data_IF_137729985458
#
_entry.id   IF_137729985458
#
_cell.length_a   1.000
_cell.length_b   1.000
_cell.length_c   1.000
_cell.angle_alpha   90.00
_cell.angle_beta   90.00
_cell.angle_gamma   90.00
#
_symmetry.space_group_name_H-M   'P 1'
#
loop_
_entity.id
_entity.type
_entity.pdbx_description
1 polymer ?
#
# COMPACT_ATOMS: atom_id res chain seq x y z
N UNK A 1 32.75 -68.64 48.88
CA UNK A 1 31.68 -68.18 49.04
C UNK A 1 31.57 -66.31 49.22
N UNK A 2 31.74 -65.98 47.80
CA UNK A 2 31.48 -64.38 47.99
C UNK A 2 30.92 -63.78 46.36
N UNK A 3 29.33 -62.95 46.03
CA UNK A 3 29.55 -63.12 44.83
C UNK A 3 29.60 -61.93 44.14
N UNK A 4 30.26 -62.41 42.46
CA UNK A 4 30.03 -60.82 41.95
C UNK A 4 29.37 -60.89 40.88
N UNK A 5 28.49 -59.62 40.75
CA UNK A 5 27.17 -59.25 40.49
C UNK A 5 27.59 -59.02 38.37
N UNK A 6 26.38 -60.02 38.07
CA UNK A 6 26.29 -59.11 36.80
C UNK A 6 25.56 -57.35 36.91
N UNK A 7 25.90 -56.54 35.96
CA UNK A 7 25.58 -55.63 35.86
C UNK A 7 24.98 -55.98 34.36
N UNK A 8 23.57 -55.68 34.41
CA UNK A 8 22.65 -55.28 33.56
C UNK A 8 22.49 -54.35 33.26
N UNK A 9 23.36 -53.47 32.22
CA UNK A 9 22.80 -52.17 31.53
C UNK A 9 21.44 -52.11 30.91
N UNK A 10 20.20 -51.82 31.43
CA UNK A 10 19.30 -51.64 30.60
C UNK A 10 19.40 -50.34 29.45
N UNK A 11 19.01 -51.15 28.04
CA UNK A 11 19.42 -49.04 27.59
C UNK A 11 17.98 -49.32 27.31
N UNK A 12 17.38 -48.14 28.31
CA UNK A 12 15.86 -47.60 28.20
C UNK A 12 16.05 -46.73 26.74
N UNK A 13 15.98 -47.53 25.41
CA UNK A 13 15.64 -46.76 24.39
C UNK A 13 14.13 -46.05 24.46
N UNK A 14 13.96 -44.37 25.66
CA UNK A 14 13.01 -43.87 25.17
C UNK A 14 12.78 -42.99 23.67
N UNK A 15 11.93 -43.98 22.91
CA UNK A 15 11.24 -43.60 21.75
C UNK A 15 10.72 -42.55 21.55
N UNK A 16 10.78 -41.02 21.88
CA UNK A 16 10.10 -40.12 21.44
C UNK A 16 9.57 -39.92 20.46
N UNK A 17 8.48 -40.20 20.04
CA UNK A 17 7.45 -40.01 18.79
C UNK A 17 7.49 -38.11 19.04
N UNK A 18 8.32 -37.46 18.18
CA UNK A 18 8.25 -36.70 17.88
C UNK A 18 7.05 -36.19 17.04
N UNK A 19 5.60 -35.92 17.50
CA UNK A 19 4.52 -35.65 16.65
C UNK A 19 4.38 -34.25 16.06
N UNK A 20 4.95 -34.29 14.60
CA UNK A 20 4.92 -32.86 14.24
C UNK A 20 3.64 -32.44 13.80
N UNK A 21 2.90 -31.61 14.95
CA UNK A 21 2.11 -30.44 15.08
C UNK A 21 1.92 -30.23 13.23
N UNK A 22 1.47 -30.55 12.49
CA UNK A 22 1.59 -29.75 11.15
C UNK A 22 0.45 -28.71 11.39
N UNK A 23 0.61 -27.55 11.67
CA UNK A 23 -0.04 -26.42 11.81
C UNK A 23 -0.45 -26.59 10.42
N UNK A 24 -1.71 -27.25 9.89
CA UNK A 24 -2.24 -26.52 8.65
C UNK A 24 -2.98 -25.36 8.96
N UNK A 25 -1.98 -24.63 8.56
CA UNK A 25 -2.35 -23.08 8.26
C UNK A 25 -3.44 -23.25 7.17
N UNK A 26 -5.05 -22.97 7.85
CA UNK A 26 -5.64 -22.78 6.76
C UNK A 26 -5.32 -21.97 5.45
N UNK A 27 -5.49 -22.61 4.27
CA UNK A 27 -4.85 -22.20 3.11
C UNK A 27 -6.23 -20.92 3.08
N UNK A 28 -5.96 -19.81 3.48
CA UNK A 28 -7.14 -18.87 2.89
C UNK A 28 -7.10 -18.55 1.23
N UNK A 29 -8.73 -18.72 1.12
CA UNK A 29 -8.52 -18.80 -0.81
C UNK A 29 -8.48 -17.13 -0.88
N UNK A 30 -7.52 -17.04 -1.85
CA UNK A 30 -6.82 -15.82 -3.01
C UNK A 30 -8.08 -14.67 -3.27
N UNK A 31 -7.81 -13.73 -3.16
CA UNK A 31 -8.98 -12.13 -3.97
C UNK A 31 -8.05 -12.22 -5.17
N UNK A 32 -8.98 -11.32 -5.65
CA UNK A 32 -8.69 -10.44 -6.51
C UNK A 32 -7.43 -9.66 -6.57
N UNK A 33 -6.96 -9.25 -5.62
CA UNK A 33 -5.82 -8.75 -5.30
C UNK A 33 -4.57 -9.60 -5.62
N UNK A 34 -4.53 -10.54 -5.13
CA UNK A 34 -4.03 -11.78 -4.74
C UNK A 34 -3.33 -12.37 -6.27
N UNK A 35 -4.41 -12.41 -7.10
CA UNK A 35 -4.31 -12.36 -8.54
C UNK A 35 -3.80 -11.52 -9.54
N UNK A 36 -3.86 -10.24 -9.17
CA UNK A 36 -3.18 -9.57 -9.67
C UNK A 36 -1.81 -9.03 -8.92
N UNK A 37 -1.46 -9.36 -8.24
CA UNK A 37 0.01 -9.12 -7.43
C UNK A 37 1.24 -9.88 -7.87
N UNK A 38 1.97 -9.13 -8.56
CA UNK A 38 3.18 -9.49 -8.46
C UNK A 38 4.84 -9.06 -8.68
N UNK A 39 5.71 -9.31 -8.46
CA UNK A 39 6.83 -8.47 -8.40
C UNK A 39 7.26 -7.10 -9.62
N UNK A 40 6.60 -8.04 -10.47
CA UNK A 40 7.10 -7.10 -11.69
C UNK A 40 5.72 -5.90 -12.40
N UNK A 41 6.03 -4.90 -13.08
CA UNK A 41 5.12 -3.71 -13.97
C UNK A 41 3.73 -4.99 -14.47
N UNK A 42 2.50 -5.06 -14.19
CA UNK A 42 1.82 -5.87 -14.99
C UNK A 42 1.14 -5.14 -15.88
N UNK A 43 1.29 -5.89 -17.27
CA UNK A 43 0.64 -5.16 -18.36
C UNK A 43 -0.64 -5.56 -18.21
N UNK A 44 -1.69 -4.81 -18.86
CA UNK A 44 -3.09 -4.78 -18.94
C UNK A 44 -3.40 -3.78 -19.84
N UNK A 45 -4.60 -4.43 -20.22
CA UNK A 45 -5.61 -3.26 -21.34
C UNK A 45 -6.51 -3.61 -20.50
N UNK A 46 -7.36 -2.47 -20.76
CA UNK A 46 -8.98 -1.68 -19.55
C UNK A 46 -9.63 -1.51 -21.13
N UNK A 47 -10.90 -2.38 -21.47
CA UNK A 47 -12.05 -2.17 -22.97
C UNK A 47 -13.05 -1.58 -21.77
N UNK A 48 -13.74 -0.01 -22.01
CA UNK A 48 -14.38 0.52 -21.50
C UNK A 48 -14.70 1.65 -22.52
N UNK A 49 -16.25 2.06 -22.27
CA UNK A 49 -16.68 3.84 -23.15
C UNK A 49 -15.92 4.64 -22.04
N UNK A 50 -14.80 5.01 -22.35
CA UNK A 50 -14.28 5.90 -21.71
C UNK A 50 -14.42 7.36 -21.92
N UNK A 51 -14.89 7.54 -23.20
CA UNK A 51 -15.92 8.99 -24.04
C UNK A 51 -17.12 9.28 -22.55
N UNK A 52 -18.03 8.49 -22.30
CA UNK A 52 -19.02 8.39 -21.24
C UNK A 52 -18.31 8.69 -20.45
N UNK A 53 -17.73 7.84 -19.58
CA UNK A 53 -16.83 7.74 -17.88
C UNK A 53 -16.62 9.20 -17.86
N UNK A 54 -15.69 9.66 -19.15
CA UNK A 54 -14.43 11.49 -18.31
C UNK A 54 -15.84 12.04 -18.76
N UNK A 55 -16.70 12.10 -19.94
CA UNK A 55 -18.23 12.77 -20.04
C UNK A 55 -18.83 13.31 -18.91
N UNK A 56 -18.95 12.06 -18.19
CA UNK A 56 -19.98 11.80 -16.91
C UNK A 56 -19.03 12.36 -15.69
N UNK A 57 -17.80 11.98 -15.72
CA UNK A 57 -17.01 12.15 -14.86
C UNK A 57 -17.52 12.84 -13.37
N UNK A 58 -18.16 14.13 -13.28
CA UNK A 58 -18.86 14.70 -12.46
C UNK A 58 -20.15 14.16 -11.98
N UNK A 59 -20.71 13.74 -12.83
CA UNK A 59 -22.27 13.01 -12.66
C UNK A 59 -22.77 12.32 -12.09
N UNK A 60 -22.04 11.14 -12.66
CA UNK A 60 -22.28 9.59 -12.71
C UNK A 60 -21.95 9.04 -11.41
N UNK A 61 -22.81 8.38 -10.62
CA UNK A 61 -22.51 7.23 -10.02
C UNK A 61 -22.58 6.00 -9.86
N UNK A 62 -22.84 5.45 -11.15
CA UNK A 62 -23.34 4.45 -11.78
C UNK A 62 -21.75 3.80 -12.06
N UNK A 63 -22.31 2.14 -11.90
CA UNK A 63 -21.27 1.39 -12.77
C UNK A 63 -21.15 1.43 -14.21
N UNK A 64 -20.12 1.88 -15.23
CA UNK A 64 -20.37 0.82 -16.33
C UNK A 64 -19.51 -0.26 -16.43
N UNK A 65 -19.90 -1.53 -17.43
CA UNK A 65 -19.29 -2.56 -17.60
C UNK A 65 -18.03 -2.02 -18.40
N UNK A 66 -16.89 -2.86 -18.43
CA UNK A 66 -15.84 -2.84 -18.84
C UNK A 66 -14.77 -4.31 -18.89
N UNK A 67 -14.07 -4.73 -19.44
CA UNK A 67 -13.06 -5.57 -19.46
C UNK A 67 -11.81 -5.24 -19.56
N UNK A 68 -10.85 -5.83 -18.14
CA UNK A 68 -9.53 -6.21 -18.03
C UNK A 68 -9.35 -7.29 -18.90
N UNK A 69 -8.44 -7.21 -19.62
CA UNK A 69 -7.16 -8.08 -19.97
C UNK A 69 -6.10 -8.17 -19.51
N UNK A 70 -5.24 -9.48 -19.39
CA UNK A 70 -4.09 -9.35 -18.60
C UNK A 70 -2.74 -9.77 -19.32
N UNK A 71 -1.85 -9.45 -19.49
CA UNK A 71 -0.86 -9.77 -20.87
C UNK A 71 0.40 -10.34 -20.18
N UNK A 72 -0.71 -11.81 -19.74
CA UNK A 72 0.40 -12.80 -19.14
C UNK A 72 1.97 -13.69 -20.01
N UNK A 73 3.07 -13.89 -19.61
CA UNK A 73 3.53 -15.24 -19.76
C UNK A 73 3.41 -16.46 -19.75
N UNK A 74 2.14 -16.69 -19.01
CA UNK A 74 1.38 -18.24 -18.55
C UNK A 74 -0.07 -17.47 -17.88
N UNK A 75 -0.57 -18.58 -19.53
CA UNK A 75 -2.02 -18.03 -19.11
C UNK A 75 -3.12 -18.63 -18.58
N UNK A 76 -3.66 -18.32 -17.73
CA UNK A 76 -5.18 -18.16 -17.37
C UNK A 76 -5.73 -16.99 -16.10
N UNK A 77 -6.49 -16.01 -16.66
CA UNK A 77 -7.46 -15.27 -17.05
C UNK A 77 -6.80 -14.31 -18.26
N UNK A 78 -7.20 -14.58 -19.46
CA UNK A 78 -7.17 -13.27 -20.29
C UNK A 78 -7.95 -12.21 -19.83
N UNK A 79 -8.97 -12.65 -19.87
CA UNK A 79 -10.38 -11.17 -20.28
C UNK A 79 -11.08 -11.35 -18.81
N UNK A 80 -11.15 -10.32 -18.36
CA UNK A 80 -11.80 -10.04 -16.45
C UNK A 80 -13.27 -9.22 -17.10
N UNK A 81 -14.25 -9.96 -16.65
CA UNK A 81 -15.74 -8.99 -16.82
C UNK A 81 -15.64 -7.69 -15.27
N UNK A 82 -14.66 -6.28 -15.57
CA UNK A 82 -15.25 -5.62 -14.30
C UNK A 82 -16.56 -4.82 -14.67
N UNK A 83 -16.50 -4.12 -13.67
CA UNK A 83 -17.48 -2.68 -14.17
C UNK A 83 -16.09 -1.78 -13.28
N UNK A 84 -16.36 -0.20 -14.08
CA UNK A 84 -15.90 0.67 -13.34
C UNK A 84 -16.53 2.12 -13.30
N UNK A 85 -15.81 2.69 -12.40
CA UNK A 85 -17.07 4.53 -12.38
C UNK A 85 -15.35 5.44 -11.56
N UNK A 86 -15.86 6.54 -12.21
CA UNK A 86 -14.78 7.38 -11.53
C UNK A 86 -14.80 6.78 -10.18
N UNK A 87 -13.75 7.77 -9.32
CA UNK A 87 -13.66 7.99 -7.28
C UNK A 87 -13.03 9.13 -7.39
N UNK A 88 -12.76 9.07 -6.21
CA UNK A 88 -12.55 10.56 -5.11
C UNK A 88 -13.20 11.75 -5.45
N UNK A 89 -12.86 13.04 -4.70
CA UNK A 89 -13.65 13.95 -4.35
C UNK A 89 -12.95 15.32 -5.62
N UNK A 90 -11.16 15.33 -5.06
CA UNK A 90 -10.81 16.40 -5.51
C UNK A 90 -10.25 15.71 -6.81
N UNK A 91 -9.22 14.74 -7.31
CA UNK A 91 -9.20 14.04 -8.29
C UNK A 91 -9.97 14.20 -9.61
N UNK A 92 -11.23 13.65 -8.81
CA UNK A 92 -12.33 13.86 -9.87
C UNK A 92 -12.98 14.94 -10.31
N UNK A 93 -12.31 16.04 -9.64
CA UNK A 93 -13.05 17.50 -10.12
C UNK A 93 -11.90 17.89 -10.96
N UNK A 94 -10.80 18.34 -10.66
CA UNK A 94 -9.72 18.66 -10.99
C UNK A 94 -9.01 17.47 -11.79
N UNK A 95 -8.67 16.07 -12.46
CA UNK A 95 -7.98 15.87 -13.07
C UNK A 95 -9.15 15.42 -14.46
N UNK A 96 -8.33 14.99 -15.97
CA UNK A 96 -8.97 14.52 -17.19
C UNK A 96 -9.22 12.85 -16.95
N UNK A 97 -8.54 12.72 -15.92
CA UNK A 97 -8.51 11.45 -16.06
C UNK A 97 -8.48 10.62 -14.34
N UNK A 98 -9.69 11.04 -13.92
CA UNK A 98 -10.04 10.40 -12.64
C UNK A 98 -9.46 8.71 -11.97
N UNK A 99 -9.17 8.93 -11.19
CA UNK A 99 -8.83 7.58 -10.29
C UNK A 99 -10.39 6.62 -10.24
N UNK A 100 -9.69 5.59 -10.79
CA UNK A 100 -11.08 4.73 -10.91
C UNK A 100 -11.51 3.54 -9.70
N UNK A 101 -12.81 3.42 -9.67
CA UNK A 101 -12.98 2.05 -8.81
C UNK A 101 -13.46 0.96 -9.61
N UNK A 102 -13.08 0.14 -9.25
CA UNK A 102 -13.14 -1.30 -9.81
C UNK A 102 -13.96 -2.06 -9.27
N UNK A 103 -15.09 -3.14 -9.35
CA UNK A 103 -16.17 -3.77 -9.06
C UNK A 103 -16.15 -5.42 -9.83
N UNK A 104 -15.69 -6.36 -9.47
CA UNK A 104 -15.59 -7.50 -10.20
C UNK A 104 -17.32 -8.26 -9.58
N UNK A 105 -17.74 -9.77 -10.68
CA UNK A 105 -18.98 -9.68 -10.12
C UNK A 105 -18.37 -10.69 -9.21
N UNK A 106 -19.41 -10.77 -8.00
CA UNK A 106 -18.66 -11.70 -6.60
C UNK A 106 -18.82 -13.51 -7.26
N UNK A 107 -20.08 -14.30 -8.47
CA UNK A 107 -19.75 -15.08 -9.18
C UNK A 107 -19.06 -15.20 -9.90
N UNK A 108 -18.20 -14.58 -10.42
CA UNK A 108 -17.13 -14.63 -11.33
C UNK A 108 -16.02 -15.15 -10.80
N UNK A 109 -15.80 -13.89 -9.49
CA UNK A 109 -14.36 -14.51 -8.65
C UNK A 109 -14.65 -15.99 -7.94
N UNK A 110 -15.98 -16.60 -7.41
CA UNK A 110 -16.23 -18.09 -6.90
C UNK A 110 -15.95 -18.57 -8.09
N UNK A 111 -16.38 -19.04 -9.00
CA UNK A 111 -15.89 -19.71 -10.67
C UNK A 111 -14.93 -20.03 -10.78
N UNK A 112 -13.91 -18.75 -10.38
CA UNK A 112 -11.98 -18.83 -10.97
C UNK A 112 -11.42 -19.05 -9.31
N UNK A 113 -12.67 -19.60 -8.05
CA UNK A 113 -11.38 -20.00 -6.87
C UNK A 113 -10.93 -18.95 -5.70
N UNK A 114 -11.66 -17.90 -6.34
CA UNK A 114 -11.17 -16.31 -5.57
C UNK A 114 -12.22 -16.03 -4.56
N UNK A 115 -12.00 -15.31 -3.82
CA UNK A 115 -12.86 -14.85 -2.39
C UNK A 115 -13.97 -13.95 -2.90
N UNK A 116 -14.72 -13.33 -2.33
CA UNK A 116 -15.65 -12.23 -2.44
C UNK A 116 -15.42 -11.05 -2.65
N UNK A 117 -14.11 -10.47 -1.72
CA UNK A 117 -13.63 -9.10 -1.78
C UNK A 117 -13.27 -8.96 -3.30
N UNK A 118 -14.76 -7.97 -4.08
CA UNK A 118 -14.64 -7.66 -5.22
C UNK A 118 -14.60 -6.50 -5.98
N UNK A 119 -13.72 -5.85 -5.12
CA UNK A 119 -13.94 -4.46 -5.80
C UNK A 119 -11.80 -3.96 -5.31
N UNK A 120 -11.57 -3.15 -6.04
CA UNK A 120 -10.09 -2.13 -6.47
C UNK A 120 -9.88 -1.25 -6.63
N UNK A 121 -9.16 -0.94 -5.91
CA UNK A 121 -8.88 0.95 -6.23
C UNK A 121 -7.71 1.57 -7.19
N UNK A 122 -8.27 1.74 -8.18
CA UNK A 122 -7.22 2.16 -9.44
C UNK A 122 -7.11 3.43 -9.48
N UNK A 123 -5.70 4.02 -9.26
CA UNK A 123 -4.93 5.53 -8.83
C UNK A 123 -4.29 5.50 -10.44
N UNK A 124 -4.66 6.86 -11.35
CA UNK A 124 -4.36 6.79 -12.59
C UNK A 124 -3.73 8.18 -13.25
N UNK A 125 -3.23 7.91 -14.23
CA UNK A 125 -2.63 9.16 -14.68
C UNK A 125 -2.74 10.75 -14.99
N UNK A 126 -4.23 10.87 -13.93
CA UNK A 126 -4.58 12.19 -13.60
C UNK A 126 -5.45 13.22 -14.52
N UNK A 127 -4.19 14.01 -15.52
CA UNK A 127 -4.06 14.90 -16.56
C UNK A 127 -4.16 13.94 -17.91
N UNK A 128 -4.64 14.44 -19.35
CA UNK A 128 -5.22 13.89 -20.28
C UNK A 128 -3.39 13.28 -21.05
N UNK A 129 -3.00 13.59 -21.14
CA UNK A 129 -1.33 13.43 -21.65
C UNK A 129 -0.67 12.70 -20.44
N UNK A 130 -0.27 11.55 -20.28
CA UNK A 130 -0.06 11.02 -18.99
C UNK A 130 1.45 11.03 -18.60
N UNK A 131 2.27 11.67 -19.72
CA UNK A 131 3.43 11.48 -19.50
C UNK A 131 3.79 12.80 -18.83
N UNK A 132 3.02 13.97 -18.22
CA UNK A 132 3.24 15.14 -17.56
C UNK A 132 2.90 14.82 -16.26
N UNK A 133 2.63 13.85 -15.73
CA UNK A 133 2.44 13.56 -13.94
C UNK A 133 2.77 11.94 -14.02
N UNK A 134 3.41 10.66 -15.16
CA UNK A 134 3.86 9.62 -14.59
C UNK A 134 4.92 9.56 -13.05
N UNK A 135 5.48 10.57 -13.29
CA UNK A 135 6.35 10.11 -12.16
C UNK A 135 5.67 10.69 -10.82
N UNK A 136 4.74 11.24 -10.71
CA UNK A 136 4.22 11.75 -9.43
C UNK A 136 2.92 10.16 -8.70
N UNK A 137 2.67 9.26 -10.04
CA UNK A 137 1.97 8.02 -9.63
C UNK A 137 3.11 7.56 -9.17
N UNK A 138 4.16 7.16 -10.34
CA UNK A 138 5.10 5.98 -9.81
C UNK A 138 5.67 6.35 -8.35
N UNK A 139 5.86 7.86 -8.23
CA UNK A 139 6.60 8.08 -6.29
C UNK A 139 5.57 7.87 -5.79
N UNK A 140 4.53 8.04 -5.72
CA UNK A 140 3.37 7.50 -4.90
C UNK A 140 2.94 5.69 -4.53
N UNK A 141 3.36 5.37 -5.76
CA UNK A 141 3.31 3.66 -5.80
C UNK A 141 4.59 3.33 -4.69
N UNK A 142 5.85 3.60 -5.10
CA UNK A 142 6.67 3.67 -4.35
C UNK A 142 6.73 3.66 -2.83
N UNK A 143 6.20 4.86 -2.41
CA UNK A 143 5.64 5.35 -0.79
C UNK A 143 4.69 4.12 -0.28
N UNK A 144 3.58 3.61 -0.85
CA UNK A 144 2.99 2.35 -0.01
C UNK A 144 4.22 1.07 -0.69
N UNK A 145 4.92 0.91 -1.11
CA UNK A 145 5.62 -0.18 -1.55
C UNK A 145 6.94 0.02 -0.21
N UNK A 146 7.47 0.69 0.17
CA UNK A 146 8.13 0.94 1.40
C UNK A 146 7.19 0.24 2.55
N UNK A 147 5.85 1.33 2.54
CA UNK A 147 5.29 0.76 4.02
C UNK A 147 4.85 -0.49 3.88
N UNK A 148 4.72 -1.06 3.05
CA UNK A 148 4.60 -2.74 2.94
C UNK A 148 5.65 -3.36 3.69
N UNK A 149 6.71 -2.73 3.27
CA UNK A 149 8.01 -3.18 3.79
C UNK A 149 8.24 -3.19 5.53
N UNK A 150 7.18 -2.23 5.68
CA UNK A 150 7.50 -1.79 7.32
C UNK A 150 6.29 -2.93 8.10
N UNK A 151 4.97 -2.32 7.65
CA UNK A 151 4.29 -3.26 8.59
C UNK A 151 3.08 -3.41 7.68
N UNK A 152 2.36 -5.26 7.73
CA UNK A 152 1.50 -5.65 7.08
C UNK A 152 0.51 -4.83 7.41
N UNK A 153 -0.15 -3.70 8.44
CA UNK A 153 -0.80 -2.78 8.60
C UNK A 153 -1.02 -1.60 7.58
N UNK A 154 -0.77 -1.65 6.43
CA UNK A 154 -0.97 -0.74 5.12
C UNK A 154 -1.56 -1.54 4.05
N UNK A 155 -1.95 -0.62 3.26
CA UNK A 155 -2.40 -1.36 1.95
C UNK A 155 -1.70 -1.48 0.75
N UNK A 156 -1.99 -2.83 1.18
CA UNK A 156 -1.10 -3.29 -0.47
C UNK A 156 -1.01 -3.08 -1.84
N UNK A 157 -0.43 -2.65 -2.68
CA UNK A 157 -0.22 -2.21 -3.84
C UNK A 157 0.45 -2.94 -5.27
N UNK A 158 0.02 -2.74 -6.77
CA UNK A 158 0.60 -3.38 -7.22
C UNK A 158 0.74 -2.51 -8.82
N UNK A 159 2.11 -2.30 -9.50
CA UNK A 159 2.39 -1.28 -10.33
C UNK A 159 1.43 -1.74 -11.77
N UNK A 160 0.86 -1.23 -12.37
CA UNK A 160 0.48 -1.42 -13.46
C UNK A 160 1.13 -0.59 -14.92
N UNK A 161 0.99 -1.25 -16.10
CA UNK A 161 1.51 -0.29 -17.21
C UNK A 161 -0.21 -0.75 -18.03
N UNK A 162 -0.91 0.12 -18.35
CA UNK A 162 -2.12 0.58 -18.61
C UNK A 162 -2.86 1.08 -20.05
N UNK A 163 -2.90 -0.34 -20.83
CA UNK A 163 -3.68 0.26 -22.48
C UNK A 163 -5.20 0.60 -21.93
N UNK A 164 -5.68 1.95 -21.63
CA UNK A 164 -6.68 2.39 -22.07
C UNK A 164 -7.35 2.38 -23.48
N UNK A 165 -8.67 1.56 -23.82
CA UNK A 165 -8.85 1.03 -25.11
C UNK A 165 -10.89 1.78 -24.91
N UNK A 166 -10.97 3.10 -25.65
CA UNK A 166 -12.37 3.39 -25.94
C UNK A 166 -12.91 2.78 -26.35
N UNK A 167 -13.98 1.87 -26.39
CA UNK A 167 -14.94 0.89 -27.19
C UNK A 167 -15.57 1.44 -28.26
N UNK A 168 -15.56 2.97 -28.08
CA UNK A 168 -16.58 3.59 -29.12
C UNK A 168 -15.71 3.99 -30.11
N UNK A 169 -14.41 3.75 -30.20
CA UNK A 169 -13.49 5.22 -30.75
C UNK A 169 -13.25 6.73 -31.31
N UNK A 170 -14.38 6.92 -30.37
CA UNK A 170 -14.62 8.37 -30.33
C UNK A 170 -13.25 9.05 -29.11
N UNK A 171 -11.97 8.63 -28.67
CA UNK A 171 -11.15 8.86 -27.79
C UNK A 171 -10.42 7.82 -28.13
N UNK A 172 -9.12 8.44 -28.68
CA UNK A 172 -7.42 7.52 -28.77
C UNK A 172 -7.05 6.73 -27.97
N UNK A 173 -6.89 5.54 -27.90
CA UNK A 173 -6.07 4.39 -26.92
C UNK A 173 -4.75 5.42 -26.29
N UNK A 174 -4.87 5.23 -24.64
CA UNK A 174 -3.72 5.97 -24.27
C UNK A 174 -3.17 4.67 -23.85
N UNK A 175 -1.81 4.66 -23.35
CA UNK A 175 -1.15 3.90 -22.67
C UNK A 175 -0.15 4.38 -21.05
N UNK A 176 -0.51 4.63 -19.96
CA UNK A 176 -0.03 5.13 -18.95
C UNK A 176 0.03 3.79 -18.12
N UNK A 177 0.89 4.71 -16.83
CA UNK A 177 1.15 3.79 -15.55
C UNK A 177 0.04 4.14 -14.56
N UNK A 178 -0.53 3.01 -13.59
CA UNK A 178 -1.04 3.56 -12.82
C UNK A 178 -1.23 2.50 -11.63
N UNK A 179 -1.49 2.52 -10.47
CA UNK A 179 -1.58 1.32 -9.78
C UNK A 179 -3.09 0.73 -9.08
N UNK A 180 -2.89 -0.65 -9.33
CA UNK A 180 -4.28 -0.87 -7.64
C UNK A 180 -3.44 -0.72 -6.31
N UNK A 181 -4.80 -0.64 -5.51
CA UNK A 181 -4.68 -0.59 -4.01
C UNK A 181 -5.50 -1.28 -3.29
N UNK A 182 -5.68 -2.08 -2.59
CA UNK A 182 -6.13 -2.87 -2.07
C UNK A 182 -7.24 -2.45 -1.44
N UNK A 183 -8.35 -2.88 -0.82
CA UNK A 183 -9.51 -2.17 -0.88
C UNK A 183 -9.94 -2.25 1.01
N UNK A 184 -10.81 -1.15 1.00
CA UNK A 184 -10.42 -1.13 2.54
C UNK A 184 -11.32 -2.45 3.62
N UNK A 185 -12.00 -2.79 3.08
CA UNK A 185 -13.02 -4.13 3.75
C UNK A 185 -11.69 -5.22 3.94
N UNK A 186 -10.74 -5.21 2.63
CA UNK A 186 -9.94 -6.38 2.43
C UNK A 186 -9.09 -6.23 3.68
N UNK A 187 -8.26 -5.15 3.66
CA UNK A 187 -7.40 -4.63 4.96
C UNK A 187 -7.54 -5.04 5.83
N UNK A 188 -8.41 -4.37 6.38
CA UNK A 188 -9.23 -4.75 7.99
C UNK A 188 -9.43 -6.34 8.40
N UNK A 189 -9.90 -6.94 6.89
CA UNK A 189 -10.32 -8.62 6.99
C UNK A 189 -8.95 -8.90 7.11
N UNK A 190 -7.96 -8.96 6.49
CA UNK A 190 -5.98 -9.26 6.27
C UNK A 190 -5.98 -8.87 8.03
N UNK A 191 -5.93 -7.48 8.60
CA UNK A 191 -5.82 -7.60 9.94
C UNK A 191 -6.27 -7.90 10.52
N UNK A 192 -7.47 -8.87 10.36
CA UNK A 192 -8.19 -9.50 11.09
C UNK A 192 -9.02 -8.75 11.83
N UNK A 193 -9.56 -7.69 11.56
CA UNK A 193 -10.40 -6.63 12.21
C UNK A 193 -11.63 -5.95 11.31
N UNK A 194 -12.28 -5.03 11.69
CA UNK A 194 -13.02 -4.14 11.25
C UNK A 194 -12.86 -2.69 10.88
N UNK A 195 -13.64 -2.34 10.29
CA UNK A 195 -13.05 -0.88 9.89
C UNK A 195 -14.04 0.11 10.94
N UNK A 196 -13.53 1.39 11.20
CA UNK A 196 -14.44 2.11 12.67
C UNK A 196 -13.92 3.42 11.58
N UNK A 197 -14.63 4.95 12.11
CA UNK A 197 -14.44 5.92 11.80
C UNK A 197 -14.35 6.70 13.42
N UNK A 198 -13.39 6.87 14.18
CA UNK A 198 -13.59 7.47 15.28
C UNK A 198 -12.72 8.84 14.98
N UNK A 199 -13.18 10.04 15.61
CA UNK A 199 -13.03 11.51 15.63
C UNK A 199 -12.53 11.86 16.80
N UNK A 200 -11.51 12.72 17.29
CA UNK A 200 -10.87 12.77 18.50
C UNK A 200 -10.23 11.56 19.30
N UNK A 201 -9.66 10.78 18.37
CA UNK A 201 -9.23 9.37 19.35
C UNK A 201 -7.88 10.12 20.03
N UNK A 202 -8.25 9.02 21.21
CA UNK A 202 -7.13 9.38 22.22
C UNK A 202 -6.47 8.78 22.12
N UNK A 203 -4.48 9.02 21.97
CA UNK A 203 -3.43 8.76 21.81
C UNK A 203 -3.59 7.01 23.05
N UNK A 204 -4.65 6.75 23.75
CA UNK A 204 -4.37 5.88 24.87
C UNK A 204 -4.97 4.40 24.20
N UNK A 205 -6.15 5.18 22.68
CA UNK A 205 -6.82 3.83 22.19
C UNK A 205 -6.13 3.84 21.04
N UNK A 206 -5.28 3.94 20.63
CA UNK A 206 -4.26 3.97 19.20
C UNK A 206 -3.54 2.34 20.05
N UNK A 207 -2.79 1.51 19.05
CA UNK A 207 -1.62 0.88 19.03
C UNK A 207 -0.73 1.46 18.76
N UNK A 208 0.00 2.05 19.91
CA UNK A 208 1.39 2.92 19.64
C UNK A 208 2.24 2.42 18.80
N UNK A 209 2.75 0.98 18.91
CA UNK A 209 3.83 0.35 17.98
C UNK A 209 3.44 1.01 16.51
N UNK A 210 1.94 0.54 16.04
CA UNK A 210 1.57 1.00 14.33
C UNK A 210 1.49 2.42 14.65
N UNK A 211 1.09 3.26 15.42
CA UNK A 211 0.66 4.74 15.18
C UNK A 211 2.22 5.25 15.23
N UNK A 212 2.83 5.37 15.90
CA UNK A 212 4.54 5.54 15.88
C UNK A 212 5.19 4.91 14.57
N UNK A 213 5.30 3.68 13.90
CA UNK A 213 5.32 3.82 12.70
C UNK A 213 4.77 4.11 11.49
N UNK A 214 3.78 4.68 11.57
CA UNK A 214 2.73 5.72 10.62
C UNK A 214 3.31 7.16 10.63
N UNK A 215 3.52 7.69 12.22
CA UNK A 215 4.15 8.93 12.13
C UNK A 215 5.82 9.17 11.79
N UNK A 216 6.54 8.07 12.11
CA UNK A 216 7.85 8.04 11.25
C UNK A 216 8.01 7.85 9.96
N UNK A 217 6.96 6.82 9.47
CA UNK A 217 7.04 6.88 7.76
C UNK A 217 6.27 7.90 7.14
N UNK A 218 5.35 8.90 8.10
CA UNK A 218 5.08 9.97 7.14
C UNK A 218 5.95 11.08 7.12
N UNK A 219 6.75 10.89 8.52
CA UNK A 219 7.97 11.62 8.39
C UNK A 219 8.75 11.24 7.73
N UNK A 220 9.07 10.33 7.42
CA UNK A 220 10.22 9.40 6.32
C UNK A 220 9.87 10.60 4.41
N UNK A 221 8.25 10.43 4.46
CA UNK A 221 7.91 10.57 2.93
C UNK A 221 7.68 12.09 2.94
N UNK A 222 8.25 13.17 4.33
CA UNK A 222 7.57 14.60 4.16
C UNK A 222 6.15 15.11 4.42
N UNK A 223 5.36 13.71 4.61
CA UNK A 223 3.82 14.42 4.60
C UNK A 223 2.99 15.07 5.39
N UNK A 224 3.08 16.06 5.10
CA UNK A 224 1.97 17.08 6.29
C UNK A 224 0.44 17.20 6.18
N UNK A 225 0.23 16.34 5.10
CA UNK A 225 -1.54 16.15 5.12
C UNK A 225 -2.11 14.58 5.59
N UNK A 226 -2.29 14.80 6.91
CA UNK A 226 -2.75 13.58 7.86
C UNK A 226 -2.68 14.12 9.14
N UNK A 227 -3.26 13.65 9.62
CA UNK A 227 -4.33 13.80 10.69
C UNK A 227 -4.96 12.87 11.69
N UNK A 228 -4.71 12.21 12.79
CA UNK A 228 -5.24 11.12 13.69
C UNK A 228 -6.53 11.40 14.03
N UNK A 229 -6.47 12.93 15.43
CA UNK A 229 -7.32 13.14 15.53
C UNK A 229 -8.88 13.79 14.21
N UNK A 230 -8.53 13.99 13.63
CA UNK A 230 -9.71 14.23 12.36
C UNK A 230 -9.67 13.22 11.64
N UNK A 231 -8.88 11.93 11.82
CA UNK A 231 -9.03 10.94 10.77
C UNK A 231 -9.26 10.94 9.39
N UNK A 232 -7.99 12.23 9.41
CA UNK A 232 -7.73 12.55 7.69
C UNK A 232 -6.57 11.69 7.08
N UNK A 233 -6.84 11.34 5.72
CA UNK A 233 -5.96 10.32 5.02
C UNK A 233 -5.57 9.06 5.80
N UNK A 234 -6.53 8.73 6.91
CA UNK A 234 -6.42 7.80 7.38
C UNK A 234 -7.51 6.63 7.96
N UNK A 235 -7.37 5.84 8.09
CA UNK A 235 -8.00 4.34 7.78
C UNK A 235 -8.20 3.95 9.22
N UNK A 236 -9.10 3.66 10.65
CA UNK A 236 -9.05 2.72 11.77
C UNK A 236 -9.67 1.18 11.41
N UNK A 237 -8.70 0.28 12.15
CA UNK A 237 -8.88 -1.01 12.45
C UNK A 237 -9.39 -1.40 13.88
N UNK A 238 -10.28 -2.11 13.87
CA UNK A 238 -10.98 -2.30 15.57
C UNK A 238 -10.56 -3.93 15.26
N UNK A 239 -9.72 -4.35 15.88
CA UNK A 239 -9.76 -5.95 16.08
C UNK A 239 -10.55 -6.63 17.22
N UNK A 240 -11.24 -8.02 16.88
CA UNK A 240 -12.56 -8.53 17.90
C UNK A 240 -11.75 -8.63 19.43
N UNK A 241 -12.12 -8.04 20.87
CA UNK A 241 -11.64 -8.53 21.91
C UNK A 241 -10.26 -7.32 21.88
N UNK A 242 -9.66 -6.66 21.12
CA UNK A 242 -9.10 -5.60 20.84
C UNK A 242 -9.43 -4.31 21.71
N UNK A 243 -8.33 -3.78 22.59
CA UNK A 243 -8.94 -2.44 23.41
C UNK A 243 -8.65 -1.66 22.27
N UNK A 244 -7.59 -1.55 21.38
CA UNK A 244 -6.71 -0.58 20.53
C UNK A 244 -7.43 -0.55 19.40
N UNK A 245 -7.01 0.22 18.55
CA UNK A 245 -7.23 0.81 16.94
C UNK A 245 -6.16 1.10 16.94
N UNK A 246 -5.35 0.28 15.50
CA UNK A 246 -4.90 0.08 14.08
C UNK A 246 -5.12 1.45 13.16
N UNK A 247 -4.24 2.22 12.90
CA UNK A 247 -4.69 3.11 11.76
C UNK A 247 -3.49 2.93 10.89
N UNK A 248 -4.24 3.19 9.96
CA UNK A 248 -3.68 2.84 7.79
C UNK A 248 -3.36 3.65 7.36
N UNK A 249 -2.31 4.20 7.26
CA UNK A 249 -2.41 5.78 6.11
C UNK A 249 -2.63 5.32 4.67
N UNK A 250 -2.88 6.40 4.13
CA UNK A 250 -3.30 6.38 2.76
C UNK A 250 -2.83 7.97 2.02
N UNK A 251 -3.54 8.27 0.61
CA UNK A 251 -3.16 9.43 0.36
C UNK A 251 -1.74 9.98 -0.04
N UNK A 252 -0.69 9.81 -0.27
CA UNK A 252 0.76 9.82 -0.03
C UNK A 252 1.27 11.17 -1.12
N UNK A 253 0.14 11.35 -2.17
CA UNK A 253 0.39 12.34 -3.32
C UNK A 253 0.98 14.13 -2.75
N UNK A 254 0.27 14.09 -1.69
CA UNK A 254 0.54 15.75 -1.19
C UNK A 254 1.92 15.54 -0.03
N UNK A 255 2.82 15.03 -0.42
CA UNK A 255 3.75 14.67 0.27
C UNK A 255 5.52 15.26 -0.59
N UNK A 256 6.51 15.47 0.37
CA UNK A 256 7.75 15.98 -0.09
C UNK A 256 8.07 15.05 -0.82
N UNK A 257 8.00 13.59 -1.03
CA UNK A 257 8.50 12.26 -1.37
C UNK A 257 8.26 12.64 -2.88
N UNK A 258 6.91 12.79 -2.76
CA UNK A 258 6.00 12.83 -4.38
C UNK A 258 5.78 14.03 -5.21
N UNK A 259 5.98 15.05 -4.36
CA UNK A 259 6.36 16.76 -5.28
C UNK A 259 5.78 17.16 -6.08
N UNK A 260 4.48 16.71 -6.09
CA UNK A 260 3.51 17.24 -7.37
C UNK A 260 3.62 18.85 -8.05
N UNK A 261 3.78 18.08 -9.58
CA UNK A 261 4.12 19.70 -10.75
C UNK A 261 3.24 20.44 -10.13
N UNK A 262 1.56 19.86 -9.86
CA UNK A 262 0.32 21.00 -9.68
C UNK A 262 0.38 21.47 -8.37
N UNK A 263 1.41 21.25 -7.56
CA UNK A 263 1.75 21.86 -6.04
C UNK A 263 2.86 23.57 -5.89
N UNK A 264 3.18 23.11 -7.49
CA UNK A 264 4.38 24.43 -7.48
C UNK A 264 3.74 25.70 -6.92
N UNK A 265 2.50 26.35 -7.06
CA UNK A 265 1.51 27.45 -6.95
C UNK A 265 0.61 27.13 -5.43
N UNK A 266 1.44 26.09 -4.45
CA UNK A 266 0.89 26.18 -3.06
C UNK A 266 1.97 26.77 -2.41
N UNK A 267 2.05 27.73 -1.88
CA UNK A 267 3.23 28.59 -1.26
C UNK A 267 3.38 27.67 0.25
N UNK A 268 2.69 27.00 0.70
CA UNK A 268 2.16 26.44 2.27
C UNK A 268 3.30 25.15 1.45
N UNK A 269 3.49 24.55 0.57
CA UNK A 269 4.37 23.03 0.82
C UNK A 269 5.91 23.76 0.36
N UNK A 270 6.20 24.69 -0.70
CA UNK A 270 7.63 25.20 -0.67
C UNK A 270 7.96 25.59 0.49
N UNK A 271 7.31 25.78 1.84
CA UNK A 271 7.95 25.95 3.62
C UNK A 271 7.74 24.66 4.22
N UNK A 272 7.27 23.69 3.75
CA UNK A 272 6.85 22.61 4.92
C UNK A 272 7.13 21.41 4.12
N UNK A 273 7.46 21.20 3.20
CA UNK A 273 7.70 19.68 2.50
C UNK A 273 9.38 19.51 2.41
N UNK A 274 9.99 20.68 2.74
CA UNK A 274 11.47 20.75 2.53
C UNK A 274 11.97 20.22 4.30
N UNK A 275 11.23 20.88 5.40
CA UNK A 275 11.58 20.76 6.56
C UNK A 275 10.61 19.39 7.29
N UNK A 276 10.77 18.20 7.30
CA UNK A 276 9.90 17.01 8.00
C UNK A 276 9.75 17.29 9.30
N UNK A 277 8.63 17.01 9.69
CA UNK A 277 7.56 17.47 11.03
C UNK A 277 7.42 15.76 11.20
N UNK A 278 7.50 15.20 12.71
CA UNK A 278 7.40 14.19 13.42
C UNK A 278 5.92 14.28 14.12
N UNK A 279 4.64 14.10 14.22
CA UNK A 279 4.07 14.54 14.72
C UNK A 279 2.81 13.53 14.83
N UNK A 280 1.67 13.69 14.80
CA UNK A 280 0.28 12.80 15.23
C UNK A 280 0.34 11.85 16.58
N UNK A 281 1.80 11.40 17.28
CA UNK A 281 1.56 10.53 18.35
C UNK A 281 2.65 11.30 19.21
N UNK A 282 2.72 11.10 20.32
CA UNK A 282 3.88 11.98 21.72
C UNK A 282 4.64 10.39 22.20
N UNK A 283 5.27 10.22 21.74
CA UNK A 283 6.60 9.10 21.67
C UNK A 283 7.68 9.28 22.21
N UNK A 284 7.93 8.34 23.61
CA UNK A 284 9.40 8.45 24.14
C UNK A 284 10.59 8.28 23.61
N UNK A 285 11.38 8.81 23.47
CA UNK A 285 12.75 8.13 23.67
C UNK A 285 13.33 6.57 22.53
N UNK A 286 13.05 6.03 23.98
CA UNK A 286 12.79 4.74 23.39
C UNK A 286 11.80 4.20 22.64
N UNK A 287 10.68 4.73 22.27
CA UNK A 287 10.01 4.02 21.46
C UNK A 287 10.44 4.90 19.84
N UNK A 288 10.65 5.64 19.75
CA UNK A 288 11.86 6.72 18.54
C UNK A 288 12.93 5.50 18.22
N UNK A 289 13.72 5.55 19.53
CA UNK A 289 14.69 4.24 19.09
C UNK A 289 14.15 2.81 18.48
N UNK A 290 13.37 1.94 19.19
CA UNK A 290 12.49 0.87 18.88
C UNK A 290 12.03 1.04 17.52
N UNK A 291 11.38 1.91 17.26
CA UNK A 291 10.91 2.22 15.87
C UNK A 291 11.99 2.64 14.93
N UNK A 292 12.86 4.01 14.99
CA UNK A 292 14.20 3.49 14.13
C UNK A 292 14.97 2.57 13.86
N UNK A 293 14.66 1.24 14.46
CA UNK A 293 16.12 0.21 14.13
C UNK A 293 15.35 -0.62 12.99
N UNK A 294 13.70 -0.49 13.27
CA UNK A 294 12.89 -1.32 12.12
C UNK A 294 13.34 -0.07 10.52
N UNK A 295 13.31 1.14 10.48
CA UNK A 295 13.42 1.75 9.63
C UNK A 295 14.83 1.68 8.90
N UNK A 296 16.05 1.65 10.21
CA UNK A 296 17.75 1.37 9.54
C UNK A 296 17.76 -0.03 9.04
N UNK A 297 16.96 -0.88 9.44
CA UNK A 297 16.93 -2.29 8.96
C UNK A 297 16.80 -2.40 7.80
N UNK A 298 15.53 -1.65 7.08
CA UNK A 298 15.34 -1.38 5.41
C UNK A 298 16.42 -0.20 5.02
N UNK A 299 17.16 -0.23 4.93
CA UNK A 299 17.54 0.91 4.01
C UNK A 299 18.11 0.56 3.01
N UNK A 300 18.82 -0.44 3.44
CA UNK A 300 19.13 -1.27 1.75
C UNK A 300 18.66 -1.50 0.84
N UNK A 301 17.02 -2.34 1.49
CA UNK A 301 15.81 -2.74 1.20
C UNK A 301 15.07 -1.45 -0.07
N UNK A 302 15.06 -0.37 0.77
CA UNK A 302 14.63 0.62 0.00
C UNK A 302 15.02 1.31 -0.74
N UNK A 303 17.14 1.69 -0.49
CA UNK A 303 17.48 2.25 -1.40
C UNK A 303 17.63 0.90 -2.92
N UNK A 304 17.48 -0.51 -2.73
CA UNK A 304 17.73 -1.20 -4.01
C UNK A 304 16.40 -1.03 -4.57
N UNK A 305 14.79 -0.88 -4.00
CA UNK A 305 13.45 -0.79 -4.18
C UNK A 305 13.85 0.55 -5.53
N UNK A 306 14.22 1.45 -4.65
CA UNK A 306 14.14 2.69 -5.60
C UNK A 306 15.08 2.44 -6.92
N UNK A 307 16.51 1.93 -6.26
CA UNK A 307 17.69 1.07 -7.60
C UNK A 307 16.58 1.02 -8.77
N UNK A 308 15.99 -0.14 -8.56
CA UNK A 308 15.47 -0.97 -9.57
C UNK A 308 14.05 -0.87 -9.94
N UNK A 309 13.72 0.89 -9.27
CA UNK A 309 12.74 1.40 -10.22
C UNK A 309 12.82 1.37 -11.56
N UNK A 310 12.93 0.82 -12.52
CA UNK A 310 13.47 1.31 -13.93
C UNK A 310 12.18 2.08 -14.72
N UNK A 311 11.30 1.85 -14.61
CA UNK A 311 10.10 2.32 -14.85
C UNK A 311 10.25 4.17 -14.88
N UNK A 312 10.35 4.48 -13.56
CA UNK A 312 11.26 5.72 -12.87
C UNK A 312 12.57 6.46 -14.07
N UNK A 313 12.39 7.46 -14.48
CA UNK A 313 13.80 8.55 -15.07
C UNK A 313 15.01 7.80 -14.36
N UNK A 314 16.64 7.85 -14.68
CA UNK A 314 17.28 7.92 -13.52
C UNK A 314 17.95 9.16 -12.57
N UNK A 315 17.39 10.38 -13.28
CA UNK A 315 17.20 11.58 -12.32
C UNK A 315 16.92 11.18 -11.36
N UNK A 316 15.14 11.09 -11.35
CA UNK A 316 14.44 10.55 -10.25
C UNK A 316 14.61 9.80 -9.77
N UNK A 317 14.88 8.70 -9.91
CA UNK A 317 15.81 7.97 -8.58
C UNK A 317 17.17 8.68 -8.07
N UNK A 318 17.62 9.17 -8.68
CA UNK A 318 18.55 9.43 -7.82
C UNK A 318 18.18 10.72 -6.97
N UNK A 319 17.22 11.45 -7.18
CA UNK A 319 16.29 12.34 -6.47
C UNK A 319 16.11 11.84 -4.55
N UNK A 320 15.11 10.69 -5.69
CA UNK A 320 14.62 9.63 -4.10
C UNK A 320 15.63 9.30 -3.29
N UNK A 321 16.57 8.63 -3.97
CA UNK A 321 18.12 8.11 -3.29
C UNK A 321 18.30 9.06 -2.57
N UNK A 322 18.98 10.44 -2.25
CA UNK A 322 19.12 11.51 -2.37
C UNK A 322 18.48 12.17 -1.00
N UNK A 323 17.05 12.11 -1.02
CA UNK A 323 15.89 12.39 -0.11
C UNK A 323 15.68 10.93 0.88
N UNK A 324 16.06 10.05 0.69
CA UNK A 324 15.97 9.01 1.64
C UNK A 324 17.40 9.04 2.51
N UNK A 325 18.47 9.05 1.71
CA UNK A 325 19.45 8.98 2.47
C UNK A 325 19.77 10.50 3.45
N UNK A 326 19.07 11.86 3.06
CA UNK A 326 18.84 12.75 3.80
C UNK A 326 18.11 12.69 5.22
N UNK A 327 16.63 11.53 4.93
CA UNK A 327 16.02 10.95 6.33
C UNK A 327 16.88 10.66 7.04
N UNK A 328 18.14 9.06 6.53
CA UNK A 328 18.53 8.92 7.36
C UNK A 328 19.38 9.25 8.15
N UNK A 329 20.06 10.49 8.03
CA UNK A 329 20.45 11.64 8.32
C UNK A 329 20.11 11.82 9.60
N UNK A 330 18.82 12.24 9.32
CA UNK A 330 17.66 13.50 10.21
C UNK A 330 17.08 12.22 11.58
N UNK A 331 17.42 10.70 11.09
CA UNK A 331 16.70 9.81 12.32
C UNK A 331 17.66 9.27 12.91
N UNK A 332 19.12 9.35 12.45
CA UNK A 332 20.51 9.42 13.62
C UNK A 332 20.29 10.75 14.59
N UNK A 333 20.10 12.00 14.17
CA UNK A 333 20.07 13.35 14.73
C UNK A 333 18.46 12.42 15.97
N UNK A 334 17.47 12.26 15.23
CA UNK A 334 16.50 12.07 16.10
C UNK A 334 16.87 11.27 17.21
N UNK A 335 17.47 10.14 17.40
CA UNK A 335 18.21 9.19 17.71
C UNK A 335 19.46 9.43 19.44
N UNK A 336 20.06 10.48 18.89
CA UNK A 336 20.86 11.02 19.51
C UNK A 336 20.63 12.45 20.51
N UNK A 337 19.65 13.16 19.93
CA UNK A 337 18.94 14.36 20.91
C UNK A 337 17.80 14.02 22.03
N UNK A 338 18.84 14.04 23.34
CA UNK A 338 18.48 13.84 24.66
C UNK A 338 19.28 13.06 25.12
N UNK A 339 21.05 12.92 25.44
CA UNK A 339 22.05 12.16 26.20
C UNK A 339 21.96 13.48 27.09
N UNK A 340 21.68 14.20 26.76
CA UNK A 340 21.89 15.37 27.82
C UNK A 340 21.22 16.02 28.93
#
# INVERSE_FOLDING_TARGET
>A
MKPFYVVIIALLLSGQLLARQQDTQAVSTPSIFDYFQQDEVLEVAIFADFSKLLDEKLTSEDYQDATIRIMQPKGQISSIPVKLKPRGRFRRKVCDFPPLKLKFKKDFLLQNGLDTFNKLKLVTHCLADPTQNTESILKEYLAYKMLNMLTDQSFRVQLLYINYVDITGKLSNVSAFGFILEEDEQVAHRMGGTLTEQFSTPESDLDRKQAGTVAMFQYMIGNPDWDITMCRNLKMVKRPGGDKLCIIPYDFDFSGWVKPDYLKDHDKLKKRGEERVLKGINLSQEEITDISENFISKRTLFSDTITNAVYLDKMSRNKLLKYLDNFYSELEDLNTVQGK
#
